data_IF_670546073285
#
_entry.id   IF_670546073285
#
_cell.length_a   1.000
_cell.length_b   1.000
_cell.length_c   1.000
_cell.angle_alpha   90.00
_cell.angle_beta   90.00
_cell.angle_gamma   90.00
#
_symmetry.space_group_name_H-M   'P 1'
#
loop_
_entity.id
_entity.type
_entity.pdbx_description
1 polymer ?
#
# COMPACT_ATOMS: atom_id res chain seq x y z
N UNK A 1 -4.99 -2.69 13.42
CA UNK A 1 -4.63 -2.51 14.92
C UNK A 1 -2.73 -2.30 14.34
N UNK A 2 -2.40 -1.40 14.89
CA UNK A 2 -1.00 -0.57 14.20
C UNK A 2 -0.25 -0.88 15.81
N UNK A 3 -0.98 -1.71 16.81
CA UNK A 3 -0.22 -2.13 18.30
C UNK A 3 -0.76 -3.44 17.98
N UNK A 4 0.84 -4.42 17.70
CA UNK A 4 0.88 -5.59 18.17
C UNK A 4 1.86 -5.31 19.43
N UNK A 5 1.05 -5.78 20.52
CA UNK A 5 1.98 -5.93 21.71
C UNK A 5 2.54 -7.72 21.21
N UNK A 6 3.83 -7.65 21.24
CA UNK A 6 4.42 -8.78 21.51
C UNK A 6 5.11 -8.95 22.86
N UNK A 7 3.73 -10.13 23.95
CA UNK A 7 5.20 -9.85 24.70
C UNK A 7 4.63 -8.82 25.97
N UNK A 8 5.29 -8.81 27.35
CA UNK A 8 5.56 -7.91 28.05
C UNK A 8 6.59 -6.85 27.69
N UNK A 9 6.96 -6.73 26.20
CA UNK A 9 7.93 -5.78 26.24
C UNK A 9 6.93 -4.58 25.56
N UNK A 10 8.08 -3.42 25.46
CA UNK A 10 7.74 -1.91 25.03
C UNK A 10 7.03 -1.91 24.02
N UNK A 11 5.60 -1.44 23.99
CA UNK A 11 4.80 -0.84 22.87
C UNK A 11 5.62 0.14 22.19
N UNK A 12 5.70 -0.13 20.70
CA UNK A 12 6.19 1.08 19.79
C UNK A 12 5.41 1.48 18.92
N UNK A 13 5.18 2.54 18.59
CA UNK A 13 4.67 3.13 17.48
C UNK A 13 5.77 3.39 15.63
N UNK A 14 4.95 2.61 14.67
CA UNK A 14 6.28 3.13 13.76
C UNK A 14 5.44 4.55 13.22
N UNK A 15 7.17 5.38 12.82
CA UNK A 15 6.50 6.48 12.41
C UNK A 15 7.19 7.25 10.74
N UNK A 16 6.75 7.45 10.39
CA UNK A 16 7.57 7.75 9.05
C UNK A 16 8.60 8.54 9.58
N UNK A 17 9.86 8.80 8.62
CA UNK A 17 10.93 9.34 9.18
C UNK A 17 10.92 11.07 9.11
N UNK A 18 9.77 11.80 8.41
CA UNK A 18 9.63 13.24 8.73
C UNK A 18 8.85 13.14 9.83
N UNK A 19 8.20 12.24 10.97
CA UNK A 19 7.42 12.83 12.31
C UNK A 19 8.82 13.42 12.85
N UNK A 20 8.03 14.37 13.70
CA UNK A 20 9.05 15.28 14.71
C UNK A 20 8.78 14.76 15.69
N UNK A 21 9.93 14.50 17.09
CA UNK A 21 9.96 14.07 18.15
C UNK A 21 10.00 15.11 18.98
N UNK A 22 8.73 15.40 19.62
CA UNK A 22 8.43 16.29 20.46
C UNK A 22 8.52 16.47 22.01
N UNK A 23 9.32 15.42 22.11
CA UNK A 23 9.91 15.11 23.75
C UNK A 23 11.30 13.52 23.60
N UNK A 24 11.05 13.09 24.96
CA UNK A 24 12.69 12.23 25.27
C UNK A 24 11.54 11.02 24.91
N UNK A 25 12.34 10.26 23.86
CA UNK A 25 11.93 9.01 23.62
C UNK A 25 12.91 8.18 23.00
N UNK A 26 12.65 6.74 23.27
CA UNK A 26 13.80 5.49 22.82
C UNK A 26 13.19 5.93 21.50
N UNK A 27 14.51 5.86 20.54
CA UNK A 27 13.78 5.92 18.90
C UNK A 27 15.01 4.55 18.59
N UNK A 28 13.95 3.59 17.99
CA UNK A 28 14.77 2.37 16.86
C UNK A 28 14.66 2.84 15.16
N UNK A 29 15.98 2.57 14.66
CA UNK A 29 15.85 3.06 12.90
C UNK A 29 15.49 1.74 12.72
N UNK A 30 14.22 1.90 11.84
CA UNK A 30 14.56 0.47 10.73
C UNK A 30 14.62 0.55 9.56
N UNK A 31 15.46 -0.60 8.95
CA UNK A 31 16.42 -1.16 7.88
C UNK A 31 15.58 -1.59 6.94
N UNK A 32 15.63 -1.82 5.71
CA UNK A 32 15.47 -2.95 5.04
C UNK A 32 15.54 -4.60 5.65
N UNK A 33 16.20 -5.01 6.69
CA UNK A 33 17.04 -6.09 7.15
C UNK A 33 16.48 -5.82 8.26
N UNK A 34 15.59 -5.38 9.04
CA UNK A 34 14.36 -5.56 10.18
C UNK A 34 12.90 -6.26 9.09
N UNK A 35 11.59 -6.81 9.85
CA UNK A 35 11.36 -7.52 9.23
C UNK A 35 10.09 -6.33 9.65
N UNK A 36 10.38 -5.10 10.02
CA UNK A 36 8.70 -4.13 10.12
C UNK A 36 9.83 -3.46 9.02
N UNK A 37 10.90 -3.09 8.58
CA UNK A 37 11.68 -2.24 7.26
C UNK A 37 11.27 -3.11 6.10
N UNK A 38 11.06 -4.33 6.09
CA UNK A 38 10.74 -5.01 4.94
C UNK A 38 9.24 -4.93 4.59
N UNK A 39 8.38 -5.24 5.73
CA UNK A 39 6.70 -4.99 5.71
C UNK A 39 6.67 -3.45 4.97
N UNK A 40 7.46 -2.34 5.73
CA UNK A 40 7.06 -1.01 5.09
C UNK A 40 7.45 -1.03 3.50
N UNK A 41 8.41 -1.89 2.80
CA UNK A 41 8.70 -2.01 1.27
C UNK A 41 7.70 -2.85 0.64
N UNK A 42 7.17 -3.72 1.26
CA UNK A 42 5.97 -4.49 0.86
C UNK A 42 4.81 -3.52 0.81
N UNK A 43 4.37 -2.87 1.81
CA UNK A 43 2.94 -1.65 2.04
C UNK A 43 3.62 -0.84 1.03
N UNK A 44 4.69 -0.24 0.60
CA UNK A 44 4.87 0.64 -0.40
C UNK A 44 4.53 0.26 -2.02
N UNK A 45 5.44 -1.16 -2.02
CA UNK A 45 5.23 -1.73 -3.15
C UNK A 45 3.60 -2.08 -3.53
N UNK A 46 2.73 -2.26 -2.72
CA UNK A 46 1.38 -2.01 -2.56
C UNK A 46 0.39 -0.47 -3.30
N UNK A 47 0.81 0.27 -3.19
CA UNK A 47 1.03 1.44 -3.43
C UNK A 47 1.50 1.70 -4.88
N UNK A 48 2.63 1.51 -5.19
CA UNK A 48 3.06 1.85 -6.87
C UNK A 48 2.79 0.99 -7.55
N UNK A 49 2.39 -0.70 -7.03
CA UNK A 49 0.76 -1.50 -7.39
C UNK A 49 -0.38 -0.57 -7.90
N UNK A 50 -0.91 -0.21 -7.16
CA UNK A 50 -2.01 0.71 -7.29
C UNK A 50 -1.75 1.95 -7.67
N UNK A 51 -0.91 2.63 -8.11
CA UNK A 51 -0.43 3.86 -9.20
C UNK A 51 -0.58 3.47 -10.65
N UNK A 52 0.25 1.99 -10.62
CA UNK A 52 0.73 1.27 -11.73
C UNK A 52 -0.91 1.12 -12.72
N UNK A 53 -1.49 0.85 -11.81
CA UNK A 53 -2.84 0.14 -12.34
C UNK A 53 -3.79 0.87 -12.79
N UNK A 54 -3.42 2.04 -11.99
CA UNK A 54 -4.79 3.95 -12.47
C UNK A 54 -4.18 4.45 -13.53
N UNK A 55 -2.69 4.07 -13.85
CA UNK A 55 -2.33 4.81 -14.92
C UNK A 55 -2.57 4.54 -16.35
N UNK A 56 -2.17 2.65 -16.53
CA UNK A 56 -2.42 1.63 -17.26
C UNK A 56 -4.39 1.48 -17.48
N UNK A 57 -4.80 1.32 -16.61
CA UNK A 57 -6.13 1.35 -16.57
C UNK A 57 -7.03 2.48 -15.93
N UNK A 58 -7.40 3.74 -16.51
CA UNK A 58 -8.02 4.53 -16.09
C UNK A 58 -9.75 4.52 -15.11
N UNK A 59 -10.00 4.74 -14.40
CA UNK A 59 -11.54 4.54 -14.14
C UNK A 59 -11.13 2.91 -13.38
N UNK A 60 -10.62 2.27 -13.06
CA UNK A 60 -9.84 1.51 -12.13
C UNK A 60 -9.88 1.79 -10.75
N UNK A 61 -11.20 1.69 -9.50
CA UNK A 61 -11.24 1.79 -8.82
C UNK A 61 -10.07 1.12 -7.66
N UNK A 62 -9.74 1.62 -6.57
CA UNK A 62 -8.67 0.98 -5.68
C UNK A 62 -9.31 0.83 -4.89
N UNK A 63 -9.17 -0.35 -3.71
CA UNK A 63 -9.82 -0.21 -2.63
C UNK A 63 -8.79 -0.60 -1.13
N UNK A 64 -8.56 -1.68 -0.56
CA UNK A 64 -7.44 -1.68 0.00
C UNK A 64 -6.09 -2.52 -0.32
N UNK A 65 -4.64 -2.59 -0.14
CA UNK A 65 -3.70 -3.05 -0.07
C UNK A 65 -2.75 -3.40 1.03
N UNK A 66 -3.20 -4.73 2.10
CA UNK A 66 -2.22 -4.58 2.91
C UNK A 66 -1.22 -5.88 2.58
N UNK A 67 -0.08 -5.80 3.58
CA UNK A 67 1.04 -6.34 3.47
C UNK A 67 0.52 -7.63 3.96
N UNK A 68 0.98 -9.01 3.42
CA UNK A 68 0.89 -10.54 4.47
C UNK A 68 1.91 -11.18 4.36
N UNK A 69 1.89 -12.49 5.02
CA UNK A 69 3.62 -13.10 4.79
C UNK A 69 3.82 -13.35 3.73
N UNK A 70 5.06 -12.47 3.68
CA UNK A 70 5.77 -12.86 2.37
C UNK A 70 5.76 -12.05 1.30
N UNK A 71 4.76 -10.99 1.35
CA UNK A 71 4.33 -10.11 0.02
C UNK A 71 3.50 -9.41 0.10
N UNK A 72 2.52 -9.20 -0.67
CA UNK A 72 1.40 -8.01 -0.46
C UNK A 72 0.35 -8.26 -1.88
N UNK A 73 -1.20 -7.69 -1.14
CA UNK A 73 -2.29 -7.77 -2.46
C UNK A 73 -2.70 -6.05 -2.47
N UNK A 74 -3.32 -6.00 -3.49
CA UNK A 74 -4.29 -5.18 -3.89
C UNK A 74 -5.64 -5.42 -4.40
N UNK A 75 -6.74 -5.09 -3.89
CA UNK A 75 -7.98 -4.94 -4.35
C UNK A 75 -8.16 -3.51 -5.18
N UNK A 76 -8.71 -4.42 -6.84
CA UNK A 76 -9.42 -3.40 -7.40
C UNK A 76 -10.77 -3.66 -8.13
N UNK A 77 -11.44 -2.40 -8.30
CA UNK A 77 -12.72 -2.51 -8.73
C UNK A 77 -12.92 -2.30 -10.49
N UNK A 78 -12.89 -3.13 -10.93
CA UNK A 78 -12.57 -3.14 -12.51
C UNK A 78 -13.61 -4.32 -13.35
N UNK A 79 -14.68 -3.61 -14.65
CA UNK A 79 -14.80 -4.30 -15.49
C UNK A 79 -14.25 -5.77 -15.94
N UNK A 80 -13.18 -5.34 -16.72
CA UNK A 80 -12.34 -6.47 -17.82
C UNK A 80 -11.36 -7.09 -16.58
N UNK A 81 -11.83 -8.45 -16.57
CA UNK A 81 -10.03 -8.50 -15.47
C UNK A 81 -8.74 -8.80 -16.26
N UNK A 82 -8.24 -8.34 -15.39
CA UNK A 82 -6.76 -8.60 -15.34
C UNK A 82 -6.41 -9.92 -15.88
N UNK A 83 -5.57 -10.06 -17.07
CA UNK A 83 -4.42 -11.20 -17.82
C UNK A 83 -3.23 -11.00 -17.01
N UNK A 84 -2.72 -12.30 -17.39
CA UNK A 84 -1.00 -12.48 -17.35
C UNK A 84 -0.33 -11.06 -17.91
N UNK A 85 -0.86 -11.10 -19.27
CA UNK A 85 0.26 -10.02 -19.55
C UNK A 85 -0.01 -8.66 -19.56
N UNK A 86 -1.67 -8.33 -18.70
CA UNK A 86 -1.42 -7.34 -17.76
C UNK A 86 -0.54 -6.98 -16.22
N UNK A 87 -0.04 -7.93 -16.39
CA UNK A 87 0.66 -8.36 -14.81
C UNK A 87 2.33 -7.97 -15.33
N UNK A 88 2.54 -8.40 -16.61
CA UNK A 88 3.92 -7.78 -16.74
C UNK A 88 3.67 -6.65 -17.22
N UNK A 89 2.83 -5.76 -18.08
CA UNK A 89 2.63 -4.23 -18.28
C UNK A 89 2.80 -3.51 -16.77
N UNK A 90 1.77 -4.21 -16.21
CA UNK A 90 1.77 -3.39 -14.45
C UNK A 90 3.18 -3.39 -13.79
N UNK A 91 4.03 -4.61 -13.77
CA UNK A 91 5.35 -4.59 -13.19
C UNK A 91 6.17 -3.89 -14.03
N UNK A 92 6.11 -3.60 -15.03
CA UNK A 92 7.11 -2.70 -15.59
C UNK A 92 6.92 -0.95 -15.49
N UNK A 93 5.42 -0.77 -15.17
CA UNK A 93 4.89 0.45 -14.90
C UNK A 93 5.18 0.94 -13.55
N UNK A 94 5.44 -0.16 -12.91
CA UNK A 94 5.97 -0.05 -11.05
C UNK A 94 7.13 0.17 -11.02
N UNK A 95 8.32 -0.20 -12.01
CA UNK A 95 9.92 -0.20 -12.28
C UNK A 95 10.15 1.32 -12.82
N UNK A 96 8.89 1.85 -13.63
CA UNK A 96 8.91 3.16 -13.71
C UNK A 96 8.54 4.27 -12.79
N UNK A 97 7.94 4.05 -11.92
CA UNK A 97 7.57 4.47 -11.12
C UNK A 97 8.75 4.79 -9.81
N UNK A 98 9.48 3.59 -9.42
CA UNK A 98 10.09 3.60 -8.41
C UNK A 98 11.41 4.88 -9.78
N UNK A 99 11.80 4.73 -10.49
CA UNK A 99 12.67 5.30 -11.03
C UNK A 99 12.46 6.92 -11.20
N UNK A 100 11.04 7.31 -11.06
CA UNK A 100 10.92 8.93 -10.90
C UNK A 100 11.29 9.12 -9.73
N UNK A 101 11.10 8.39 -8.17
CA UNK A 101 11.56 8.79 -7.20
C UNK A 101 10.60 9.57 -6.62
N UNK A 102 9.34 9.82 -6.75
CA UNK A 102 8.48 10.76 -6.07
C UNK A 102 8.44 10.84 -4.81
N UNK A 103 8.24 11.76 -3.64
CA UNK A 103 8.40 12.37 -2.77
C UNK A 103 7.43 11.61 -1.87
N UNK A 104 7.72 11.03 -1.22
CA UNK A 104 6.25 10.61 -0.16
C UNK A 104 6.17 11.71 0.72
N UNK A 105 4.53 11.65 1.31
CA UNK A 105 4.39 13.18 2.47
C UNK A 105 2.95 12.68 2.93
N UNK A 106 2.67 13.29 4.09
CA UNK A 106 0.94 12.50 4.48
C UNK A 106 0.29 13.93 4.96
N UNK A 107 -0.46 13.97 5.10
CA UNK A 107 -1.30 14.88 4.91
C UNK A 107 -2.77 14.50 6.15
N UNK A 108 -3.33 15.04 6.90
CA UNK A 108 -4.18 15.05 7.66
C UNK A 108 -5.34 15.38 7.22
N UNK A 109 -6.62 15.02 6.93
CA UNK A 109 -7.63 15.48 6.24
C UNK A 109 -8.83 15.46 7.14
N UNK A 110 -9.77 16.56 7.05
CA UNK A 110 -11.49 16.72 7.51
C UNK A 110 -12.47 15.33 7.08
N UNK A 111 -12.75 14.41 7.74
CA UNK A 111 -13.43 13.28 7.15
C UNK A 111 -14.23 13.51 6.11
N UNK A 112 -15.10 15.31 5.97
CA UNK A 112 -16.50 15.26 4.97
C UNK A 112 -15.85 15.83 3.87
N UNK A 113 -13.95 16.36 4.10
CA UNK A 113 -13.69 16.82 2.56
C UNK A 113 -13.33 15.57 2.27
N UNK A 114 -12.71 14.92 3.08
CA UNK A 114 -11.96 13.17 2.64
C UNK A 114 -13.10 12.63 1.59
N UNK A 115 -14.07 12.53 2.24
CA UNK A 115 -15.31 11.77 1.26
C UNK A 115 -15.94 12.36 0.47
N UNK A 116 -15.72 13.66 0.41
CA UNK A 116 -16.15 14.58 -0.86
C UNK A 116 -15.44 14.07 -2.19
N UNK A 117 -14.08 14.17 -1.74
CA UNK A 117 -13.04 13.89 -2.61
C UNK A 117 -12.68 12.95 -2.91
N UNK A 118 -12.51 12.07 -2.35
CA UNK A 118 -12.45 10.90 -3.36
C UNK A 118 -13.35 10.03 -3.97
N UNK A 119 -14.99 10.78 -3.57
CA UNK A 119 -16.45 10.57 -4.08
C UNK A 119 -16.22 11.29 -5.69
N UNK A 120 -15.42 12.38 -5.76
CA UNK A 120 -15.32 13.12 -6.72
C UNK A 120 -14.27 12.76 -7.52
N UNK A 121 -13.49 11.90 -7.40
CA UNK A 121 -12.47 10.90 -7.61
C UNK A 121 -13.00 9.74 -8.48
N UNK A 122 -14.33 9.33 -8.15
CA UNK A 122 -15.00 8.08 -8.55
C UNK A 122 -14.26 6.93 -7.51
N UNK A 123 -13.67 7.30 -6.38
CA UNK A 123 -13.02 6.51 -6.28
C UNK A 123 -14.34 5.76 -4.74
N UNK A 124 -15.31 5.36 -4.69
CA UNK A 124 -16.39 5.32 -3.71
C UNK A 124 -15.96 4.46 -3.13
N UNK A 125 -15.03 3.47 -2.87
CA UNK A 125 -14.95 2.06 -1.82
C UNK A 125 -14.03 2.94 -0.45
N UNK A 126 -13.04 3.92 -1.26
CA UNK A 126 -11.82 4.56 -0.42
C UNK A 126 -13.01 5.71 0.54
N UNK A 127 -13.61 6.02 -0.35
CA UNK A 127 -15.45 7.11 0.64
C UNK A 127 -16.07 6.38 1.40
N UNK A 128 -16.52 5.14 1.13
CA UNK A 128 -17.08 3.84 2.02
C UNK A 128 -16.21 3.72 3.42
N UNK A 129 -14.65 3.30 2.96
CA UNK A 129 -13.96 3.15 4.18
C UNK A 129 -13.93 3.92 5.45
N UNK A 130 -13.82 5.48 4.62
CA UNK A 130 -13.33 6.82 5.28
C UNK A 130 -14.56 6.86 6.25
N UNK A 131 -15.91 6.60 5.34
CA UNK A 131 -17.47 6.81 6.92
C UNK A 131 -17.18 5.83 7.58
N UNK A 132 -16.61 4.55 7.41
CA UNK A 132 -16.45 3.39 8.68
C UNK A 132 -15.16 3.84 9.48
N UNK A 133 -14.52 4.50 9.40
CA UNK A 133 -12.90 4.90 10.08
C UNK A 133 -14.02 5.43 11.38
N UNK A 134 -13.70 4.77 12.78
CA UNK A 134 -14.61 5.56 14.17
C UNK A 134 -14.61 7.05 14.42
N UNK A 135 -15.30 7.61 14.57
CA UNK A 135 -15.39 9.29 14.79
C UNK A 135 -14.08 9.38 15.76
N UNK A 136 -13.45 9.89 15.51
CA UNK A 136 -12.21 10.70 16.49
C UNK A 136 -11.11 10.20 16.13
N UNK A 137 -10.58 9.03 15.38
CA UNK A 137 -9.46 8.56 14.37
C UNK A 137 -9.45 9.60 13.01
N UNK A 138 -8.13 10.31 13.14
CA UNK A 138 -7.67 10.92 12.03
C UNK A 138 -7.76 10.37 10.81
N UNK A 139 -7.98 10.76 9.28
CA UNK A 139 -8.30 10.88 8.20
C UNK A 139 -6.96 10.98 7.81
N UNK A 140 -6.14 10.10 7.29
CA UNK A 140 -4.65 10.50 6.49
C UNK A 140 -4.41 9.72 5.35
N UNK A 141 -3.73 10.74 4.74
CA UNK A 141 -4.07 10.73 3.06
C UNK A 141 -1.85 10.84 3.08
N UNK A 142 -1.61 9.96 2.50
CA UNK A 142 -0.27 9.46 1.91
C UNK A 142 -0.50 9.95 0.38
N UNK A 143 0.81 10.87 0.14
CA UNK A 143 1.23 11.17 -1.40
C UNK A 143 2.38 10.45 -2.00
N UNK A 144 2.21 10.32 -2.91
CA UNK A 144 3.27 9.65 -3.80
C UNK A 144 3.37 10.43 -5.00
N UNK A 145 4.26 11.25 -5.32
CA UNK A 145 4.23 12.94 -6.14
C UNK A 145 2.31 13.65 -5.88
N UNK A 146 1.66 13.23 -7.32
CA UNK A 146 0.99 13.37 -7.90
C UNK A 146 -0.24 12.81 -6.84
N UNK A 147 -0.12 11.48 -6.75
CA UNK A 147 -0.84 10.78 -6.88
C UNK A 147 -1.20 9.84 -5.02
N UNK A 148 -2.43 9.84 -4.65
CA UNK A 148 -2.42 9.57 -3.51
C UNK A 148 -3.48 8.91 -2.52
N UNK A 149 -3.70 8.20 -2.02
CA UNK A 149 -4.02 7.35 -0.95
C UNK A 149 -4.53 7.61 0.39
N UNK A 150 -5.79 6.99 0.56
CA UNK A 150 -6.15 6.61 2.31
C UNK A 150 -5.38 5.79 3.35
N UNK A 151 -4.25 5.94 4.08
CA UNK A 151 -3.70 5.08 4.09
C UNK A 151 -3.07 6.05 5.44
N UNK A 152 -2.95 4.56 6.57
CA UNK A 152 -2.70 4.99 7.92
C UNK A 152 -0.63 5.09 8.22
N UNK A 153 0.12 4.94 6.94
CA UNK A 153 1.26 4.51 6.95
C UNK A 153 2.30 3.20 8.27
N UNK A 154 3.56 3.48 8.30
CA UNK A 154 4.55 4.13 7.66
C UNK A 154 4.36 4.09 6.22
N UNK A 155 5.30 4.69 5.73
CA UNK A 155 5.99 4.70 4.66
C UNK A 155 7.30 5.44 3.99
N UNK A 156 8.12 5.19 3.01
CA UNK A 156 9.45 5.25 2.93
C UNK A 156 8.79 6.61 1.96
N UNK A 157 10.53 7.88 2.53
CA UNK A 157 10.46 9.43 2.25
C UNK A 157 10.24 9.10 0.53
N UNK A 158 10.78 8.38 -0.68
CA UNK A 158 10.11 8.42 -2.07
C UNK A 158 10.21 7.14 -2.39
N UNK A 159 9.37 7.01 -3.53
CA UNK A 159 8.71 5.91 -4.76
C UNK A 159 10.16 5.42 -4.72
N UNK A 160 11.58 5.79 -4.95
CA UNK A 160 12.66 5.64 -5.45
C UNK A 160 13.44 4.35 -4.05
N UNK A 161 12.79 4.65 -3.13
CA UNK A 161 13.64 3.83 -2.15
C UNK A 161 13.00 2.91 -1.86
N UNK A 162 11.74 2.14 -2.95
CA UNK A 162 11.36 0.92 -2.47
C UNK A 162 12.28 -0.34 -3.46
N UNK A 163 12.88 0.41 -4.51
CA UNK A 163 14.03 -0.51 -5.24
C UNK A 163 12.72 -1.64 -6.09
N UNK A 164 13.50 -1.96 -6.53
CA UNK A 164 13.10 -3.20 -7.91
C UNK A 164 12.76 -4.26 -7.51
N UNK A 165 13.30 -4.99 -6.37
CA UNK A 165 13.04 -6.37 -6.10
C UNK A 165 11.82 -6.78 -5.30
N UNK A 166 10.37 -7.25 -6.63
CA UNK A 166 9.20 -7.47 -6.35
C UNK A 166 8.82 -8.37 -7.58
N UNK A 167 7.64 -8.71 -7.45
CA UNK A 167 7.01 -10.05 -8.57
C UNK A 167 5.90 -9.95 -8.37
N UNK A 168 4.72 -9.67 -9.83
CA UNK A 168 3.72 -9.73 -9.79
C UNK A 168 3.01 -11.54 -9.61
N UNK A 169 2.26 -12.27 -8.90
CA UNK A 169 2.56 -13.10 -8.72
C UNK A 169 0.82 -13.78 -9.47
N UNK A 170 -0.15 -13.28 -8.87
CA UNK A 170 -1.36 -14.20 -9.50
C UNK A 170 -2.53 -13.16 -8.93
N UNK A 171 -3.26 -12.92 -9.84
CA UNK A 171 -4.64 -12.68 -10.18
C UNK A 171 -5.75 -13.57 -9.07
N UNK A 172 -6.39 -12.63 -8.45
CA UNK A 172 -7.83 -14.06 -7.91
C UNK A 172 -9.16 -12.87 -7.51
N UNK A 173 -10.03 -13.72 -8.01
CA UNK A 173 -11.49 -12.79 -7.24
C UNK A 173 -11.41 -12.73 -5.64
N UNK A 174 -11.79 -11.95 -5.18
CA UNK A 174 -12.38 -11.23 -3.78
C UNK A 174 -13.54 -10.84 -3.39
N UNK A 175 -14.11 -10.99 -2.69
CA UNK A 175 -15.65 -10.24 -2.38
C UNK A 175 -15.43 -8.69 -1.37
N UNK A 176 -16.04 -7.96 -1.77
CA UNK A 176 -15.58 -7.12 -0.86
C UNK A 176 -16.31 -7.42 0.07
N UNK A 177 -15.28 -6.39 1.54
CA UNK A 177 -15.54 -7.50 2.73
C UNK A 177 -15.57 -8.66 3.19
N UNK A 178 -15.23 -9.47 2.23
CA UNK A 178 -15.37 -10.88 2.49
C UNK A 178 -16.51 -11.70 2.31
N UNK A 179 -17.68 -10.52 1.76
CA UNK A 179 -19.11 -10.87 2.05
C UNK A 179 -19.23 -11.63 0.61
N UNK A 180 -19.74 -12.53 0.00
CA UNK A 180 -20.26 -13.14 -1.48
C UNK A 180 -21.54 -12.35 -1.95
N UNK A 181 -22.33 -11.61 -1.23
CA UNK A 181 -23.51 -10.73 -1.81
C UNK A 181 -23.14 -9.11 -2.10
N UNK A 182 -21.55 -8.98 -1.80
CA UNK A 182 -21.03 -8.04 -2.18
C UNK A 182 -20.19 -7.99 -3.99
N UNK A 183 -19.68 -7.09 -4.69
CA UNK A 183 -19.07 -6.87 -5.20
C UNK A 183 -18.07 -8.01 -5.55
N UNK A 184 -17.71 -8.43 -6.49
CA UNK A 184 -16.30 -9.31 -6.60
C UNK A 184 -15.58 -8.84 -7.40
N UNK A 185 -14.17 -8.42 -6.41
CA UNK A 185 -13.27 -7.42 -6.83
C UNK A 185 -11.96 -8.05 -7.36
N UNK A 186 -11.36 -8.02 -8.02
CA UNK A 186 -10.21 -8.32 -8.22
C UNK A 186 -8.23 -8.15 -7.47
N UNK A 187 -8.09 -8.96 -7.52
CA UNK A 187 -7.19 -9.16 -6.44
C UNK A 187 -5.54 -9.52 -7.02
N UNK A 188 -4.58 -8.45 -7.05
CA UNK A 188 -3.26 -8.93 -7.64
C UNK A 188 -2.40 -8.95 -6.26
N UNK A 189 -1.66 -10.67 -6.33
CA UNK A 189 -0.36 -10.73 -5.56
C UNK A 189 0.62 -10.03 -6.00
N UNK A 190 1.71 -10.27 -5.07
CA UNK A 190 2.93 -9.69 -5.37
C UNK A 190 3.55 -9.88 -4.30
N UNK A 191 4.79 -10.31 -4.29
CA UNK A 191 6.27 -10.17 -3.32
C UNK A 191 6.98 -9.12 -3.32
N UNK A 192 7.90 -8.55 -2.42
CA UNK A 192 8.62 -7.46 -2.76
C UNK A 192 9.84 -7.92 -1.44
N UNK A 193 10.83 -7.61 -1.73
CA UNK A 193 12.08 -8.14 -0.62
C UNK A 193 13.25 -6.74 -0.52
N UNK A 194 14.13 -6.97 -0.04
CA UNK A 194 15.52 -5.97 0.37
C UNK A 194 15.95 -5.90 -1.02
N UNK A 195 16.52 -6.85 -1.51
CA UNK A 195 17.49 -7.11 -2.50
C UNK A 195 17.27 -8.45 -3.51
N UNK A 196 17.96 -8.18 -4.50
CA UNK A 196 17.17 -9.18 -5.84
C UNK A 196 17.82 -10.46 -5.60
N UNK A 197 18.70 -10.91 -4.71
CA UNK A 197 18.59 -11.91 -4.61
C UNK A 197 17.95 -12.85 -3.84
N UNK A 198 17.06 -12.11 -2.57
CA UNK A 198 16.22 -12.66 -1.27
C UNK A 198 15.09 -12.45 -2.43
N UNK A 199 14.53 -11.82 -3.53
CA UNK A 199 13.74 -12.16 -4.60
C UNK A 199 13.56 -13.78 -5.32
N UNK A 200 15.13 -13.60 -5.79
CA UNK A 200 15.16 -15.00 -6.87
C UNK A 200 15.65 -16.52 -5.70
N UNK A 201 16.09 -16.16 -4.31
CA UNK A 201 15.38 -16.97 -3.55
C UNK A 201 14.31 -17.64 -2.91
N UNK A 202 13.50 -16.72 -2.87
CA UNK A 202 11.72 -16.77 -2.43
C UNK A 202 11.34 -17.27 -4.25
N UNK A 203 11.41 -16.93 -5.09
CA UNK A 203 10.40 -17.31 -6.07
C UNK A 203 11.43 -18.91 -6.77
N UNK A 204 12.40 -19.32 -6.30
CA UNK A 204 12.97 -20.61 -6.42
C UNK A 204 12.51 -21.58 -5.34
N UNK A 205 11.76 -21.38 -4.29
CA UNK A 205 11.29 -21.77 -3.34
C UNK A 205 9.50 -21.99 -3.79
N UNK A 206 8.78 -21.23 -4.57
CA UNK A 206 7.50 -21.27 -4.82
C UNK A 206 7.40 -22.83 -6.46
#
# INVERSE_FOLDING_TARGET
DLTRSRGLGDVYKRQDLSFEIEKDSKVKILTSKDDDGLDTIRHDTAHILAMAVQELFPGTQVTIGPTIENGFYYDFARKEPFTESDLKKIETKMSEIVDRNETTYREVWERDKAITHFKKMGENYKAEIIQDIPKGEEISIYFHGKWHDLCRGPHLPSTGRIGKHFKLTKVAGAYWRGDSKNEMLQRIYGTSWASKKDLEDYLKRL
#
